data_IF_508006694081
#
_entry.id   IF_508006694081
#
_cell.length_a   1.000
_cell.length_b   1.000
_cell.length_c   1.000
_cell.angle_alpha   90.00
_cell.angle_beta   90.00
_cell.angle_gamma   90.00
#
_symmetry.space_group_name_H-M   'P 1'
#
loop_
_entity.id
_entity.type
_entity.pdbx_description
1 polymer ?
#
# COMPACT_ATOMS: atom_id res chain seq x y z
N UNK A 1 16.95 -6.16 -22.92
CA UNK A 1 17.87 -5.58 -21.69
C UNK A 1 18.44 -6.16 -21.38
N UNK A 2 19.46 -6.08 -21.08
CA UNK A 2 21.09 -6.64 -20.46
C UNK A 2 20.76 -7.05 -19.05
N UNK A 3 21.69 -8.12 -18.17
CA UNK A 3 21.71 -8.36 -16.92
C UNK A 3 21.64 -6.89 -16.26
N UNK A 4 22.82 -5.58 -16.32
CA UNK A 4 23.21 -4.61 -15.77
C UNK A 4 21.25 -3.76 -15.87
N UNK A 5 21.14 -3.66 -17.19
CA UNK A 5 19.33 -3.00 -16.95
C UNK A 5 18.73 -3.70 -16.14
N UNK A 6 18.46 -4.84 -16.06
CA UNK A 6 17.33 -6.06 -15.23
C UNK A 6 17.74 -5.62 -13.59
N UNK A 7 18.80 -5.22 -12.97
CA UNK A 7 19.19 -5.03 -11.93
C UNK A 7 18.94 -3.42 -11.45
N UNK A 8 19.07 -2.84 -12.59
CA UNK A 8 18.91 -1.27 -12.22
C UNK A 8 17.62 -1.10 -11.99
N UNK A 9 16.30 -1.81 -12.52
CA UNK A 9 15.23 -1.92 -12.72
C UNK A 9 14.68 -2.61 -11.43
N UNK A 10 15.02 -3.48 -11.48
CA UNK A 10 14.63 -3.96 -9.42
C UNK A 10 14.94 -3.39 -8.71
N UNK A 11 16.45 -2.43 -8.52
CA UNK A 11 16.43 -1.40 -7.68
C UNK A 11 15.26 -0.09 -7.37
N UNK A 12 15.43 0.34 -9.11
CA UNK A 12 13.97 1.05 -8.92
C UNK A 12 12.43 0.91 -8.53
N UNK A 13 12.60 -0.19 -8.71
CA UNK A 13 11.10 -1.24 -8.77
C UNK A 13 11.14 -0.93 -7.20
N UNK A 14 12.03 -1.42 -6.35
CA UNK A 14 12.45 -1.76 -4.34
C UNK A 14 11.82 0.02 -4.26
N UNK A 15 12.98 0.94 -4.88
CA UNK A 15 12.63 2.24 -4.25
C UNK A 15 11.28 3.11 -4.76
N UNK A 16 10.65 2.42 -5.79
CA UNK A 16 9.34 2.74 -5.31
C UNK A 16 8.22 1.96 -4.56
N UNK A 17 8.17 0.80 -4.61
CA UNK A 17 7.60 -0.03 -3.33
C UNK A 17 7.75 1.11 -2.13
N UNK A 18 8.95 1.04 -1.41
CA UNK A 18 9.05 1.80 -0.86
C UNK A 18 8.16 3.47 -0.06
N UNK A 19 8.38 3.67 -1.19
CA UNK A 19 7.97 4.79 -1.61
C UNK A 19 6.14 5.11 -1.42
N UNK A 20 5.95 4.44 -2.29
CA UNK A 20 4.34 3.95 -2.36
C UNK A 20 3.75 3.66 -0.86
N UNK A 21 4.83 2.51 -0.04
CA UNK A 21 3.82 2.17 1.08
C UNK A 21 4.27 3.53 2.24
N UNK A 22 5.29 4.53 2.24
CA UNK A 22 5.24 5.85 2.71
C UNK A 22 4.25 6.37 2.93
N UNK A 23 4.24 6.36 1.17
CA UNK A 23 2.43 7.39 0.67
C UNK A 23 1.23 7.20 1.51
N UNK A 24 1.13 6.24 1.24
CA UNK A 24 0.11 4.92 2.51
C UNK A 24 -0.26 5.05 3.75
N UNK A 25 0.98 5.19 4.42
CA UNK A 25 0.85 5.43 5.50
C UNK A 25 0.57 7.05 5.68
N UNK A 26 1.29 8.10 5.08
CA UNK A 26 1.05 9.43 5.28
C UNK A 26 -0.51 9.43 5.21
N UNK A 27 -0.98 9.41 4.10
CA UNK A 27 -2.37 8.99 3.65
C UNK A 27 -3.49 9.03 4.58
N UNK A 28 -2.55 7.85 5.81
CA UNK A 28 -3.79 7.08 6.61
C UNK A 28 -3.70 8.01 8.20
N UNK A 29 -2.31 8.21 8.57
CA UNK A 29 -2.05 8.97 9.29
C UNK A 29 -2.89 10.71 8.96
N UNK A 30 -2.77 10.98 8.23
CA UNK A 30 -3.55 12.62 7.61
C UNK A 30 -5.44 12.57 8.10
N UNK A 31 -5.59 11.27 7.34
CA UNK A 31 -7.30 11.15 7.63
C UNK A 31 -7.40 10.37 9.27
N UNK A 32 -6.55 9.54 9.89
CA UNK A 32 -6.42 9.99 11.47
C UNK A 32 -6.79 10.69 11.98
N UNK A 33 -5.63 11.79 11.75
CA UNK A 33 -5.71 13.27 12.56
C UNK A 33 -7.29 13.98 12.38
N UNK A 34 -7.27 13.88 10.75
CA UNK A 34 -8.35 14.79 10.62
C UNK A 34 -9.46 14.29 11.25
N UNK A 35 -9.84 12.64 11.29
CA UNK A 35 -11.15 12.31 12.09
C UNK A 35 -10.98 12.50 13.65
N UNK A 36 -9.59 12.44 14.01
CA UNK A 36 -9.49 13.07 15.58
C UNK A 36 -9.87 14.48 15.80
N UNK A 37 -9.61 15.23 15.10
CA UNK A 37 -9.82 16.86 15.23
C UNK A 37 -11.10 17.35 14.54
N UNK A 38 -11.92 16.82 13.54
CA UNK A 38 -13.14 17.03 13.18
C UNK A 38 -14.08 16.22 13.11
N UNK A 39 -13.86 14.68 13.07
CA UNK A 39 -14.55 14.05 12.74
C UNK A 39 -16.20 13.90 13.45
N UNK A 40 -16.22 14.38 14.83
CA UNK A 40 -17.35 14.38 16.18
C UNK A 40 -18.43 15.71 15.24
N UNK A 41 -17.90 16.35 14.24
CA UNK A 41 -18.37 17.77 14.09
C UNK A 41 -18.69 17.24 12.28
N UNK A 42 -18.69 16.60 12.01
CA UNK A 42 -19.17 16.52 10.53
C UNK A 42 -20.51 15.80 10.13
N UNK A 43 -21.52 16.08 9.39
CA UNK A 43 -22.32 15.49 9.09
C UNK A 43 -22.40 14.18 8.25
N UNK A 44 -23.22 13.23 8.33
CA UNK A 44 -23.58 11.79 7.93
C UNK A 44 -22.84 12.00 6.16
N UNK A 45 -23.43 13.04 5.49
CA UNK A 45 -23.06 13.14 3.95
C UNK A 45 -21.39 13.79 3.91
N UNK A 46 -20.73 14.40 4.60
CA UNK A 46 -19.44 14.53 4.66
C UNK A 46 -18.70 13.39 4.81
N UNK A 47 -19.42 12.74 5.77
CA UNK A 47 -18.45 11.90 6.45
C UNK A 47 -18.75 10.27 5.17
N UNK A 48 -19.45 10.14 4.39
CA UNK A 48 -19.35 9.15 3.15
C UNK A 48 -18.38 9.56 2.62
N UNK A 49 -18.69 11.18 1.54
CA UNK A 49 -17.73 11.64 1.11
C UNK A 49 -16.33 11.46 1.33
N UNK A 50 -15.99 11.99 2.60
CA UNK A 50 -14.76 11.76 2.74
C UNK A 50 -14.10 10.48 2.88
N UNK A 51 -15.06 9.23 3.44
CA UNK A 51 -14.53 8.26 3.28
C UNK A 51 -14.60 7.15 2.05
N UNK A 52 -15.54 7.67 0.95
CA UNK A 52 -15.00 7.46 -0.44
C UNK A 52 -13.98 8.31 -1.03
N UNK A 53 -13.41 9.30 -0.54
CA UNK A 53 -12.37 9.63 -1.07
C UNK A 53 -11.41 9.12 -0.79
N UNK A 54 -11.10 9.12 0.75
CA UNK A 54 -9.90 8.42 1.70
C UNK A 54 -9.52 6.82 0.62
N UNK A 55 -10.85 5.83 0.90
CA UNK A 55 -10.85 4.49 0.35
C UNK A 55 -10.45 4.55 -1.32
N UNK A 56 -11.20 5.49 -1.94
CA UNK A 56 -10.30 5.73 -3.41
C UNK A 56 -8.57 5.85 -3.16
N UNK A 57 -8.27 7.09 -2.96
CA UNK A 57 -6.85 7.32 -2.99
C UNK A 57 -6.40 5.84 -2.48
N UNK A 58 -6.50 5.49 -1.26
CA UNK A 58 -5.73 4.34 -0.50
C UNK A 58 -6.04 3.18 -1.59
N UNK A 59 -7.13 2.82 -2.35
CA UNK A 59 -7.00 1.47 -2.78
C UNK A 59 -6.30 1.97 -3.69
N UNK A 60 -6.16 3.13 -4.62
CA UNK A 60 -5.12 3.90 -5.70
C UNK A 60 -3.59 3.45 -4.95
N UNK A 61 -2.99 3.87 -3.87
CA UNK A 61 -1.68 3.37 -3.68
C UNK A 61 -1.50 2.18 -3.54
N UNK A 62 -2.43 1.52 -2.64
CA UNK A 62 -2.13 -0.11 -2.49
C UNK A 62 -2.00 -0.91 -3.62
N UNK A 63 -2.63 -0.61 -4.81
CA UNK A 63 -2.82 -0.84 -6.16
C UNK A 63 -1.59 -0.60 -7.15
N UNK A 64 -0.70 0.15 -6.85
CA UNK A 64 0.56 0.44 -7.28
C UNK A 64 1.34 -0.05 -6.29
N UNK A 65 1.43 -0.11 -5.24
CA UNK A 65 2.25 -1.13 -4.53
C UNK A 65 2.00 -2.14 -4.62
N UNK A 66 1.27 -2.94 -5.24
CA UNK A 66 1.06 -4.16 -5.56
C UNK A 66 1.56 -4.19 -7.28
N UNK A 67 1.74 -2.95 -7.97
CA UNK A 67 2.08 -3.20 -9.55
C UNK A 67 3.39 -3.30 -9.18
N UNK A 68 4.55 -2.42 -8.60
CA UNK A 68 5.91 -2.47 -8.23
C UNK A 68 6.24 -3.47 -7.80
N UNK A 69 5.39 -4.44 -7.17
CA UNK A 69 6.01 -5.34 -6.19
C UNK A 69 5.82 -6.48 -7.31
N UNK A 70 5.31 -6.66 -8.17
CA UNK A 70 5.17 -7.50 -9.37
C UNK A 70 6.16 -7.11 -10.15
N UNK A 71 7.06 -5.63 -10.86
CA UNK A 71 7.17 -5.95 -11.72
C UNK A 71 8.92 -5.67 -10.74
N UNK A 72 9.37 -5.86 -9.61
CA UNK A 72 10.70 -6.22 -8.84
C UNK A 72 10.59 -7.40 -9.05
N UNK A 73 9.57 -8.41 -8.86
CA UNK A 73 9.69 -9.96 -8.65
C UNK A 73 9.99 -10.29 -10.33
N UNK A 74 9.62 -9.54 -11.31
CA UNK A 74 9.76 -9.98 -12.83
C UNK A 74 11.52 -9.21 -13.02
N UNK A 75 11.63 -8.37 -12.71
CA UNK A 75 12.83 -7.58 -12.78
C UNK A 75 13.73 -8.39 -12.59
N UNK A 76 14.09 -9.47 -11.03
CA UNK A 76 14.78 -10.10 -10.44
C UNK A 76 14.94 -11.44 -10.72
N UNK A 77 13.72 -12.04 -11.37
CA UNK A 77 13.60 -13.51 -12.33
C UNK A 77 14.61 -13.42 -13.57
N UNK A 78 14.35 -12.25 -13.97
CA UNK A 78 15.12 -11.91 -15.35
C UNK A 78 16.53 -11.73 -15.18
N UNK A 79 16.79 -10.91 -13.86
CA UNK A 79 18.29 -10.29 -13.62
C UNK A 79 19.02 -11.88 -13.39
N UNK A 80 18.23 -13.24 -13.02
CA UNK A 80 19.02 -14.03 -12.08
C UNK A 80 19.68 -15.21 -13.20
N UNK A 81 18.40 -15.45 -14.46
CA UNK A 81 19.25 -15.79 -15.59
C UNK A 81 20.86 -15.04 -16.09
N UNK A 82 20.72 -13.83 -15.94
CA UNK A 82 22.58 -13.90 -15.78
C UNK A 82 23.47 -13.71 -14.62
N UNK A 83 23.00 -13.51 -13.62
CA UNK A 83 23.97 -13.26 -12.50
C UNK A 83 23.11 -14.30 -11.63
N UNK A 84 23.56 -15.72 -11.30
CA UNK A 84 23.16 -16.94 -10.87
C UNK A 84 23.23 -16.38 -8.84
N UNK A 85 24.09 -15.27 -8.11
CA UNK A 85 24.08 -15.00 -6.81
C UNK A 85 22.79 -14.04 -6.35
N UNK A 86 21.52 -13.22 -7.84
CA UNK A 86 20.56 -13.42 -7.20
C UNK A 86 19.71 -14.16 -6.98
N UNK A 87 19.15 -14.02 -5.80
CA UNK A 87 17.94 -14.93 -5.12
C UNK A 87 16.50 -14.50 -5.69
N UNK A 88 16.06 -15.19 -6.03
CA UNK A 88 14.54 -15.20 -6.68
C UNK A 88 13.87 -15.77 -5.45
N UNK A 89 12.41 -15.38 -5.51
CA UNK A 89 11.51 -16.03 -4.60
C UNK A 89 10.64 -17.16 -5.14
N UNK A 90 10.52 -18.15 -4.55
CA UNK A 90 9.93 -19.11 -5.54
C UNK A 90 8.17 -18.37 -6.06
N UNK A 91 7.62 -18.82 -6.74
CA UNK A 91 6.18 -18.32 -6.94
C UNK A 91 5.27 -18.56 -5.67
N UNK A 92 5.58 -19.99 -5.38
CA UNK A 92 4.65 -19.35 -3.80
C UNK A 92 4.99 -18.70 -2.68
N UNK A 93 6.27 -18.71 -2.44
CA UNK A 93 6.83 -17.11 -1.35
C UNK A 93 6.18 -16.09 -2.03
N UNK A 94 6.57 -15.61 -3.45
CA UNK A 94 6.04 -14.59 -4.11
C UNK A 94 4.51 -14.11 -3.70
N UNK A 95 3.59 -15.19 -4.01
CA UNK A 95 2.50 -15.03 -3.55
C UNK A 95 2.23 -14.80 -2.03
N UNK A 96 2.53 -15.59 -1.30
CA UNK A 96 2.20 -15.75 -0.01
C UNK A 96 2.64 -14.20 0.54
N UNK A 97 4.01 -13.38 -0.06
CA UNK A 97 4.32 -12.60 -0.10
C UNK A 97 3.35 -11.06 -0.07
N UNK A 98 3.11 -11.39 -1.47
CA UNK A 98 1.68 -10.34 -2.02
C UNK A 98 0.38 -10.41 -0.75
N UNK A 99 0.02 -12.06 -0.93
CA UNK A 99 -1.46 -11.59 0.25
C UNK A 99 -1.03 -11.12 1.39
N UNK A 100 0.39 -11.56 1.82
CA UNK A 100 0.19 -10.69 3.45
C UNK A 100 0.06 -8.88 3.40
N UNK A 101 1.04 -8.77 2.43
CA UNK A 101 0.96 -7.22 2.27
C UNK A 101 -0.62 -6.44 1.89
N UNK A 102 -1.28 -7.52 0.96
CA UNK A 102 -2.79 -6.94 0.79
C UNK A 102 -3.26 -7.23 2.10
N UNK A 103 -3.29 -8.66 2.85
CA UNK A 103 -4.10 -8.29 4.33
C UNK A 103 -3.51 -6.97 5.31
N UNK A 104 -1.98 -7.04 4.99
CA UNK A 104 -1.70 -5.54 6.03
C UNK A 104 -2.46 -4.37 4.85
N UNK A 105 -2.50 -4.59 3.93
CA UNK A 105 -3.73 -3.18 3.44
C UNK A 105 -4.75 -2.74 4.16
N UNK A 106 -5.74 -4.18 3.99
CA UNK A 106 -7.06 -4.18 3.94
C UNK A 106 -7.40 -4.28 5.47
N UNK A 107 -6.10 -4.49 6.82
CA UNK A 107 -6.06 -4.31 7.95
C UNK A 107 -5.85 -2.96 8.42
N UNK A 108 -5.21 -2.07 7.49
CA UNK A 108 -4.88 -0.35 7.86
C UNK A 108 -6.21 0.22 7.79
N UNK A 109 -6.56 -0.14 6.57
CA UNK A 109 -8.01 0.61 5.83
C UNK A 109 -9.07 0.07 7.02
N UNK A 110 -9.11 -0.53 7.39
CA UNK A 110 -10.56 -1.30 8.45
C UNK A 110 -10.40 -0.16 9.59
N UNK A 111 -8.80 -0.26 10.25
CA UNK A 111 -8.96 0.49 11.24
C UNK A 111 -8.78 1.87 10.82
N UNK A 112 -8.23 2.75 10.08
CA UNK A 112 -8.78 3.91 9.96
C UNK A 112 -10.24 3.70 9.83
N UNK A 113 -11.14 3.19 9.03
CA UNK A 113 -12.61 3.53 9.23
C UNK A 113 -12.78 3.41 10.23
N UNK A 114 -12.77 2.60 10.97
CA UNK A 114 -13.18 1.79 12.28
C UNK A 114 -12.61 3.09 13.86
N UNK A 115 -11.78 3.60 13.43
CA UNK A 115 -11.26 5.03 13.83
C UNK A 115 -12.20 6.25 13.66
N UNK A 116 -12.78 6.42 13.03
CA UNK A 116 -13.52 7.18 12.53
C UNK A 116 -15.12 7.37 12.95
N UNK A 117 -15.17 5.98 13.26
CA UNK A 117 -16.66 5.95 13.10
C UNK A 117 -16.83 5.74 15.08
N UNK A 118 -15.57 5.41 15.66
CA UNK A 118 -15.57 5.51 16.90
C UNK A 118 -15.49 6.34 17.69
N UNK A 119 -14.96 7.42 16.81
CA UNK A 119 -14.90 8.97 16.98
C UNK A 119 -16.26 9.75 16.84
N UNK A 120 -16.86 9.38 16.12
CA UNK A 120 -18.49 9.87 15.72
C UNK A 120 -19.86 9.38 16.79
N UNK A 121 -19.02 8.03 17.49
CA UNK A 121 -20.02 7.44 18.31
C UNK A 121 -19.65 7.08 19.99
N UNK A 122 -18.59 8.16 20.22
CA UNK A 122 -18.34 8.24 21.57
C UNK A 122 -19.07 8.80 22.41
N UNK A 123 -19.90 9.51 22.23
CA UNK A 123 -21.17 10.44 23.21
C UNK A 123 -22.29 9.79 22.53
N UNK A 124 -22.87 8.48 22.31
CA UNK A 124 -24.23 7.82 22.20
C UNK A 124 -23.72 6.37 23.41
#
# INVERSE_FOLDING_TARGET
MNAAEWIEFSSMASSNSYTSFAMLLTFASGYLAASYIVGSKLTTLQVILSNFVFISAYTFFALNAYGNLLDWQIARSMAAESVPEIQVFSSNEAAAFVMFAVLVYIGVLLVCLKFMWDIRHREN
#
